data_IF_957964140264
#
_entry.id   IF_957964140264
#
_cell.length_a   1.000
_cell.length_b   1.000
_cell.length_c   1.000
_cell.angle_alpha   90.00
_cell.angle_beta   90.00
_cell.angle_gamma   90.00
#
_symmetry.space_group_name_H-M   'P 1'
#
loop_
_entity.id
_entity.type
_entity.pdbx_description
1 polymer ?
#
# COMPACT_ATOMS: atom_id res chain seq x y z
N UNK A 1 32.70 11.83 5.68
CA UNK A 1 32.43 10.59 6.52
C UNK A 1 33.74 10.22 6.72
N UNK A 2 34.16 9.84 7.99
CA UNK A 2 35.51 9.16 8.53
C UNK A 2 35.04 8.05 8.76
N UNK A 3 36.26 7.13 9.12
CA UNK A 3 36.24 5.44 9.60
C UNK A 3 35.64 5.70 10.64
N UNK A 4 34.38 4.61 10.86
CA UNK A 4 33.96 4.68 12.41
C UNK A 4 32.31 5.30 12.19
N UNK A 5 31.77 6.87 11.48
CA UNK A 5 30.97 7.66 11.27
C UNK A 5 29.38 6.98 10.64
N UNK A 6 28.90 7.26 10.89
CA UNK A 6 27.50 7.33 10.54
C UNK A 6 26.41 8.10 9.73
N UNK A 7 26.27 8.04 8.30
CA UNK A 7 25.54 9.43 7.88
C UNK A 7 23.88 8.76 8.13
N UNK A 8 23.42 9.43 8.20
CA UNK A 8 21.48 9.09 8.36
C UNK A 8 20.99 9.62 7.59
N UNK A 9 20.71 9.59 6.17
CA UNK A 9 19.80 10.05 5.08
C UNK A 9 18.36 9.74 5.61
N UNK A 10 17.70 11.15 5.60
CA UNK A 10 15.95 11.07 5.71
C UNK A 10 15.15 10.77 4.81
N UNK A 11 13.72 10.34 4.90
CA UNK A 11 12.83 10.72 3.70
C UNK A 11 12.91 11.47 3.07
N UNK A 12 12.96 11.40 1.61
CA UNK A 12 13.19 12.49 0.35
C UNK A 12 14.21 12.82 0.39
N UNK A 13 15.31 12.67 1.08
CA UNK A 13 16.51 14.34 1.23
C UNK A 13 17.51 12.93 0.17
N UNK A 14 18.08 13.44 -0.74
CA UNK A 14 18.57 13.89 -2.06
C UNK A 14 19.90 14.16 -1.88
N UNK A 15 20.23 13.18 -2.09
CA UNK A 15 22.33 13.26 -1.48
C UNK A 15 22.86 12.58 -2.92
N UNK A 16 24.28 12.98 -2.99
CA UNK A 16 24.91 12.39 -3.85
C UNK A 16 26.37 12.74 -2.89
N UNK A 17 27.62 11.99 -3.71
CA UNK A 17 28.84 11.89 -2.70
C UNK A 17 29.88 11.33 -3.64
N UNK A 18 31.55 11.23 -3.41
CA UNK A 18 32.35 10.83 -4.13
C UNK A 18 33.27 10.21 -3.06
N UNK A 19 34.39 9.61 -3.30
CA UNK A 19 35.23 9.08 -2.05
C UNK A 19 36.39 9.72 -2.45
N UNK A 20 37.34 10.05 -0.82
CA UNK A 20 38.51 10.93 -1.64
C UNK A 20 39.77 9.53 -2.15
N UNK A 21 39.42 9.00 -1.90
CA UNK A 21 40.70 7.35 -1.64
C UNK A 21 40.17 6.00 -1.53
N UNK A 22 40.84 5.41 -1.32
CA UNK A 22 40.19 3.88 -0.99
C UNK A 22 39.92 3.57 0.32
N UNK A 23 38.66 2.86 0.38
CA UNK A 23 37.54 3.07 1.63
C UNK A 23 36.95 1.23 1.13
N UNK A 24 35.65 1.40 2.25
CA UNK A 24 34.71 0.17 2.57
C UNK A 24 33.40 0.60 3.21
N UNK A 25 32.06 0.72 2.90
CA UNK A 25 30.76 1.17 3.11
C UNK A 25 30.41 -0.19 2.99
N UNK A 26 29.32 0.39 4.42
CA UNK A 26 27.87 -0.52 4.28
C UNK A 26 26.64 0.56 4.50
N UNK A 27 25.48 0.01 3.74
CA UNK A 27 24.15 0.84 4.03
C UNK A 27 22.65 0.06 4.01
N UNK A 28 21.72 0.40 4.85
CA UNK A 28 20.80 -0.15 4.72
C UNK A 28 19.70 0.75 4.63
N UNK A 29 18.55 0.77 4.47
CA UNK A 29 17.53 1.30 4.18
C UNK A 29 16.22 0.81 5.52
N UNK A 30 16.07 1.61 6.55
CA UNK A 30 14.93 1.33 7.25
C UNK A 30 13.95 2.52 7.34
N UNK A 31 12.33 2.00 8.10
CA UNK A 31 11.49 2.29 8.15
C UNK A 31 10.80 2.97 9.50
N UNK A 32 11.22 3.71 10.09
CA UNK A 32 10.39 3.94 11.54
C UNK A 32 9.24 4.62 11.47
N UNK A 33 8.12 4.66 12.44
CA UNK A 33 6.85 4.22 12.31
C UNK A 33 6.59 6.00 11.58
N UNK A 34 6.88 7.06 11.93
CA UNK A 34 6.71 8.29 11.34
C UNK A 34 6.90 7.83 9.31
N UNK A 35 7.75 7.11 9.32
CA UNK A 35 7.84 7.16 7.56
C UNK A 35 6.65 6.73 7.07
N UNK A 36 6.13 5.74 7.58
CA UNK A 36 4.47 5.55 7.44
C UNK A 36 3.35 5.97 6.61
N UNK A 37 3.20 7.68 6.66
CA UNK A 37 2.55 8.82 5.96
C UNK A 37 3.41 8.99 4.08
N UNK A 38 4.94 9.23 4.97
CA UNK A 38 5.67 9.27 3.71
C UNK A 38 5.96 8.20 2.52
N UNK A 39 5.60 6.80 3.44
CA UNK A 39 5.50 6.08 2.62
C UNK A 39 4.35 5.85 1.28
N UNK A 40 2.93 6.27 2.08
CA UNK A 40 1.43 6.13 1.83
C UNK A 40 1.97 7.68 0.30
N UNK A 41 2.46 8.34 0.94
CA UNK A 41 2.54 9.84 -0.09
C UNK A 41 3.22 9.47 -1.40
N UNK A 42 4.46 8.86 -1.09
CA UNK A 42 5.57 7.90 -2.23
C UNK A 42 4.60 7.06 -2.89
N UNK A 43 3.78 6.09 -2.75
CA UNK A 43 3.51 5.68 -3.50
C UNK A 43 2.23 6.29 -4.34
N UNK A 44 1.58 7.29 -3.57
CA UNK A 44 0.77 8.09 -4.75
C UNK A 44 1.35 9.12 -5.75
N UNK A 45 2.88 9.10 -5.40
CA UNK A 45 3.34 10.01 -6.21
C UNK A 45 4.05 8.98 -7.27
N UNK A 46 4.42 7.59 -6.62
CA UNK A 46 4.65 6.56 -7.81
C UNK A 46 3.60 6.61 -9.08
N UNK A 47 2.23 5.86 -8.69
CA UNK A 47 1.40 6.28 -9.21
C UNK A 47 0.61 6.91 -10.31
N UNK A 48 1.56 8.22 -9.93
CA UNK A 48 1.48 9.45 -11.17
C UNK A 48 2.09 9.59 -12.06
N UNK A 49 3.49 8.91 -11.55
CA UNK A 49 4.62 8.46 -12.39
C UNK A 49 4.61 7.03 -12.86
N UNK A 50 3.97 6.28 -12.81
CA UNK A 50 3.74 4.93 -13.53
C UNK A 50 5.26 4.34 -13.12
N UNK A 51 5.16 4.55 -11.74
CA UNK A 51 6.89 4.10 -11.41
C UNK A 51 6.59 2.50 -10.28
N UNK A 52 7.25 1.83 -10.93
CA UNK A 52 6.84 0.53 -9.96
C UNK A 52 7.45 0.44 -8.73
N UNK A 53 6.44 -0.44 -7.57
CA UNK A 53 6.20 -0.28 -6.08
C UNK A 53 7.28 -1.34 -6.37
N UNK A 54 8.55 -1.24 -5.31
CA UNK A 54 8.73 -2.55 -4.50
C UNK A 54 8.01 -3.31 -3.77
N UNK A 55 7.55 -2.90 -2.94
CA UNK A 55 6.54 -3.80 -2.43
C UNK A 55 4.84 -2.72 -2.15
N UNK A 56 4.57 -4.04 -1.70
CA UNK A 56 2.57 -2.82 -1.66
C UNK A 56 2.53 -2.27 -0.14
N UNK A 57 2.18 -1.33 -0.17
CA UNK A 57 2.35 -0.16 1.21
C UNK A 57 1.20 -0.71 2.01
N UNK A 58 -0.05 -1.02 1.18
CA UNK A 58 -1.15 -1.73 1.77
C UNK A 58 -1.15 -2.68 2.73
N UNK A 59 -0.42 -3.55 1.69
CA UNK A 59 -0.19 -5.08 2.27
C UNK A 59 0.70 -5.15 3.41
N UNK A 60 1.70 -4.08 3.70
CA UNK A 60 2.03 -3.61 4.83
C UNK A 60 1.67 -3.31 6.19
N UNK A 61 1.11 -2.48 5.73
CA UNK A 61 -0.19 -1.78 7.02
C UNK A 61 -1.19 -3.13 7.25
N UNK A 62 -1.49 -3.90 6.38
CA UNK A 62 -2.86 -4.85 7.08
C UNK A 62 -1.76 -5.62 7.55
N UNK A 63 -0.41 -5.88 7.07
CA UNK A 63 0.52 -7.43 8.26
C UNK A 63 0.60 -6.80 9.65
N UNK A 64 0.76 -5.32 9.81
CA UNK A 64 1.01 -4.39 11.14
C UNK A 64 0.17 -4.67 11.62
N UNK A 65 -1.32 -4.46 11.07
CA UNK A 65 -2.68 -4.40 11.82
C UNK A 65 -2.82 -6.12 12.64
N UNK A 66 -2.87 -7.14 11.64
CA UNK A 66 -2.61 -8.35 12.33
C UNK A 66 -2.01 -9.03 13.48
N UNK A 67 -0.67 -8.31 13.56
CA UNK A 67 0.48 -8.30 14.71
C UNK A 67 0.17 -6.93 15.26
N UNK A 68 -0.92 -6.41 15.14
CA UNK A 68 -1.09 -4.85 16.26
C UNK A 68 -0.31 -5.42 17.65
N UNK A 69 -0.83 -6.02 18.13
CA UNK A 69 0.08 -6.68 19.51
C UNK A 69 1.46 -6.49 20.21
N UNK A 70 2.29 -6.46 18.98
CA UNK A 70 3.68 -6.19 19.42
C UNK A 70 4.25 -4.78 18.61
N UNK A 71 3.16 -4.01 18.18
CA UNK A 71 3.41 -2.24 18.01
C UNK A 71 3.39 -1.58 19.38
N UNK A 72 4.36 -0.76 19.27
CA UNK A 72 4.42 0.28 20.01
C UNK A 72 3.31 1.27 20.04
N UNK A 73 2.70 1.91 21.03
CA UNK A 73 1.81 2.89 20.70
C UNK A 73 1.34 4.07 20.01
N UNK A 74 2.64 4.63 19.79
CA UNK A 74 2.95 5.72 18.66
C UNK A 74 3.15 5.39 17.44
N UNK A 75 3.74 3.59 16.75
CA UNK A 75 3.32 3.26 15.63
C UNK A 75 2.04 2.75 15.91
N UNK A 76 1.15 2.06 16.60
CA UNK A 76 -0.60 1.62 16.30
C UNK A 76 -1.06 2.51 16.07
N UNK A 77 -0.44 3.99 16.45
CA UNK A 77 -1.19 5.44 15.96
C UNK A 77 -1.41 5.73 14.93
N UNK A 78 0.25 5.37 14.02
CA UNK A 78 0.09 5.89 12.69
C UNK A 78 -0.05 4.64 11.78
N UNK A 79 -0.27 3.84 11.91
CA UNK A 79 -0.81 2.85 11.75
C UNK A 79 -2.93 2.86 11.43
N UNK A 80 -3.63 3.14 12.65
CA UNK A 80 -4.66 3.45 12.54
C UNK A 80 -5.03 4.83 11.57
N UNK A 81 -3.82 5.80 11.91
CA UNK A 81 -4.76 6.52 10.59
C UNK A 81 -4.67 6.17 8.90
N UNK A 82 -3.29 5.67 8.72
CA UNK A 82 -3.27 5.03 7.64
C UNK A 82 -4.25 4.36 6.88
N UNK A 83 -4.41 2.95 8.16
CA UNK A 83 -5.41 1.68 7.66
C UNK A 83 -6.61 2.87 7.48
N UNK A 84 -7.32 3.88 8.37
CA UNK A 84 -8.33 4.58 8.38
C UNK A 84 -8.75 5.26 6.86
N UNK A 85 -7.53 5.73 6.12
CA UNK A 85 -7.13 6.29 4.41
C UNK A 85 -7.45 5.51 3.88
N UNK A 86 -6.52 4.85 3.66
CA UNK A 86 -7.12 3.38 3.03
C UNK A 86 -8.60 2.91 2.70
N UNK A 87 -9.22 2.62 4.21
CA UNK A 87 -10.56 2.09 3.97
C UNK A 87 -11.58 3.19 3.24
N UNK A 88 -11.55 4.72 3.72
CA UNK A 88 -12.30 5.34 3.32
C UNK A 88 -12.01 5.70 1.51
N UNK A 89 -10.70 5.37 1.46
CA UNK A 89 -10.34 5.56 0.07
C UNK A 89 -11.06 4.06 -0.93
N UNK A 90 -10.98 2.91 -0.51
CA UNK A 90 -11.54 1.85 -0.47
C UNK A 90 -12.88 1.93 -0.72
N UNK A 91 -13.57 2.70 0.26
CA UNK A 91 -15.37 2.59 0.45
C UNK A 91 -15.63 3.24 -0.82
N UNK A 92 -14.97 4.77 -1.08
CA UNK A 92 -15.00 5.32 -2.03
C UNK A 92 -15.24 4.70 -3.54
N UNK A 93 -13.97 4.23 -3.69
CA UNK A 93 -13.54 3.18 -4.66
C UNK A 93 -14.20 2.07 -4.97
N UNK A 94 -14.99 1.26 -4.77
CA UNK A 94 -15.62 0.35 -4.59
C UNK A 94 -17.36 0.73 -4.98
N UNK A 95 -17.42 1.95 -4.44
CA UNK A 95 -18.57 2.65 -4.58
C UNK A 95 -19.11 3.01 -6.53
N UNK A 96 -17.79 3.68 -6.29
CA UNK A 96 -17.59 4.06 -7.97
C UNK A 96 -17.68 2.91 -8.69
N UNK A 97 -16.91 2.10 -8.66
CA UNK A 97 -16.95 0.59 -9.37
C UNK A 97 -18.42 0.52 -9.23
N UNK A 98 -18.93 0.09 -8.50
CA UNK A 98 -20.53 -0.45 -8.61
C UNK A 98 -21.41 0.41 -8.88
N UNK A 99 -21.41 1.62 -8.80
CA UNK A 99 -22.32 2.94 -9.67
C UNK A 99 -21.88 2.47 -11.00
N UNK A 100 -20.92 2.69 -11.63
CA UNK A 100 -20.31 2.14 -12.75
C UNK A 100 -21.10 0.94 -13.42
N UNK A 101 -21.51 -0.42 -13.05
CA UNK A 101 -22.33 -0.99 -13.33
C UNK A 101 -21.28 -2.62 -13.33
N UNK A 102 -20.16 -2.77 -12.43
CA UNK A 102 -20.00 -3.91 -12.57
C UNK A 102 -20.55 -4.58 -11.35
N UNK A 103 -20.74 -6.06 -11.08
CA UNK A 103 -21.84 -6.79 -10.55
C UNK A 103 -21.08 -7.96 -10.25
N UNK A 104 -20.01 -8.82 -10.66
CA UNK A 104 -19.29 -9.32 -10.48
C UNK A 104 -17.59 -9.20 -9.37
N UNK A 105 -18.24 -10.22 -8.20
CA UNK A 105 -17.23 -10.04 -7.09
C UNK A 105 -16.38 -11.03 -7.22
N UNK A 106 -14.65 -11.60 -7.30
CA UNK A 106 -13.78 -12.57 -6.34
C UNK A 106 -13.12 -11.87 -5.56
N UNK A 107 -13.01 -13.18 -4.48
CA UNK A 107 -11.84 -12.62 -4.01
C UNK A 107 -10.57 -13.45 -4.07
N UNK A 108 -9.21 -12.55 -3.48
CA UNK A 108 -8.36 -13.22 -4.29
C UNK A 108 -7.09 -12.71 -3.18
N UNK A 109 -6.22 -13.97 -2.50
CA UNK A 109 -5.13 -13.58 -1.84
C UNK A 109 -3.86 -13.20 -2.57
N UNK A 110 -3.79 -11.49 -2.46
CA UNK A 110 -2.81 -11.35 -3.61
C UNK A 110 -1.72 -11.38 -2.93
N UNK A 111 -1.26 -11.73 -1.57
CA UNK A 111 0.11 -11.92 -1.09
C UNK A 111 0.49 -13.17 -1.61
N UNK A 112 -0.15 -14.16 -2.35
CA UNK A 112 0.40 -15.44 -3.00
C UNK A 112 1.04 -15.90 -4.44
N UNK A 113 0.70 -14.14 -5.17
CA UNK A 113 0.96 -13.48 -6.45
C UNK A 113 1.89 -12.77 -6.10
N UNK A 114 3.24 -13.72 -6.80
CA UNK A 114 4.17 -12.53 -7.46
C UNK A 114 3.75 -10.91 -7.85
N UNK A 115 4.52 -10.44 -7.16
CA UNK A 115 4.79 -8.56 -7.92
C UNK A 115 3.97 -8.39 -9.24
N UNK A 116 4.59 -8.71 -10.12
CA UNK A 116 4.96 -8.82 -11.49
C UNK A 116 3.28 -8.89 -12.04
N UNK A 117 2.40 -10.01 -10.85
CA UNK A 117 1.30 -10.53 -11.71
C UNK A 117 0.13 -9.51 -11.13
N UNK A 118 0.51 -8.93 -9.97
CA UNK A 118 -0.24 -8.32 -9.32
C UNK A 118 0.18 -6.33 -9.65
N UNK A 119 0.15 -6.11 -10.34
CA UNK A 119 0.51 -4.63 -10.90
C UNK A 119 -0.71 -3.85 -12.11
N UNK A 120 -0.77 -3.29 -11.45
CA UNK A 120 -1.90 -2.11 -11.88
C UNK A 120 -1.42 -1.81 -13.46
N UNK A 121 -1.70 -1.95 -14.94
CA UNK A 121 -1.38 -1.73 -15.68
C UNK A 121 -1.21 -0.05 -16.38
N UNK A 122 -1.81 0.60 -15.68
CA UNK A 122 -1.73 1.97 -15.86
C UNK A 122 -0.95 2.82 -15.33
N UNK A 123 -0.66 2.26 -13.99
CA UNK A 123 0.01 2.99 -13.09
C UNK A 123 1.17 2.32 -12.49
N UNK A 124 1.44 1.04 -12.66
CA UNK A 124 2.24 -0.21 -11.93
C UNK A 124 2.18 -0.22 -10.29
N UNK A 125 1.26 0.97 -9.76
CA UNK A 125 1.07 0.33 -8.39
C UNK A 125 0.18 -1.36 -8.37
N UNK A 126 1.09 -1.53 -7.47
CA UNK A 126 1.25 -3.33 -6.53
C UNK A 126 -0.08 -3.52 -5.89
N UNK A 127 -0.75 -4.10 -6.72
CA UNK A 127 -2.47 -4.67 -5.97
C UNK A 127 -2.42 -5.13 -4.77
N UNK A 128 -3.17 -4.92 -3.71
CA UNK A 128 -3.37 -5.88 -2.35
C UNK A 128 -4.93 -5.73 -1.94
N UNK A 129 -5.18 -4.89 -1.25
CA UNK A 129 -6.50 -4.77 -0.73
C UNK A 129 -7.81 -4.96 -2.14
N UNK A 130 -7.74 -4.11 -3.04
CA UNK A 130 -8.52 -4.65 -4.46
C UNK A 130 -8.23 -4.23 -6.04
N UNK A 131 -8.63 -4.66 -6.94
CA UNK A 131 -8.37 -4.85 -8.04
C UNK A 131 -9.81 -4.65 -9.08
N UNK A 132 -9.43 -4.78 -10.12
CA UNK A 132 -10.39 -5.19 -11.78
C UNK A 132 -9.27 -5.88 -12.31
N UNK A 133 -10.50 -6.76 -12.85
CA UNK A 133 -10.15 -7.60 -14.29
C UNK A 133 -10.92 -7.63 -15.12
N UNK A 134 -10.63 -7.88 -16.21
CA UNK A 134 -12.10 -8.27 -17.37
C UNK A 134 -11.78 -10.00 -18.05
N UNK A 135 -13.22 -10.10 -18.56
CA UNK A 135 -13.09 -11.74 -19.28
C UNK A 135 -12.33 -11.78 -20.14
N UNK A 136 -12.26 -10.65 -21.10
CA UNK A 136 -11.49 -9.96 -22.40
C UNK A 136 -9.95 -10.29 -22.10
N UNK A 137 -9.07 -10.20 -21.21
CA UNK A 137 -7.97 -10.62 -20.76
C UNK A 137 -7.44 -10.62 -19.31
N UNK A 138 -7.69 -11.73 -18.49
CA UNK A 138 -7.83 -11.83 -17.29
C UNK A 138 -6.62 -11.52 -16.60
N UNK A 139 -5.05 -11.56 -17.58
CA UNK A 139 -4.08 -11.47 -17.35
C UNK A 139 -3.69 -9.74 -16.94
N UNK A 140 -4.42 -8.78 -17.27
CA UNK A 140 -4.42 -7.56 -16.61
C UNK A 140 -5.60 -6.68 -16.02
N UNK A 141 -4.62 -6.27 -14.94
CA UNK A 141 -5.45 -5.72 -13.83
C UNK A 141 -5.12 -4.51 -13.73
N UNK A 142 -6.55 -4.05 -13.11
CA UNK A 142 -6.45 -2.09 -12.64
C UNK A 142 -6.26 -1.81 -11.07
N UNK A 143 -6.07 -1.22 -10.73
CA UNK A 143 -6.40 -0.42 -9.81
C UNK A 143 -7.90 0.32 -9.73
N UNK A 144 -8.64 0.64 -8.32
CA UNK A 144 -9.69 1.03 -8.67
C UNK A 144 -9.91 2.56 -9.23
N UNK A 145 -8.68 3.51 -9.04
CA UNK A 145 -8.61 4.89 -10.07
C UNK A 145 -8.85 4.53 -11.40
N UNK A 146 -8.00 2.93 -12.18
CA UNK A 146 -8.26 3.22 -13.10
C UNK A 146 -8.64 2.55 -13.90
N UNK A 147 -9.89 1.83 -13.29
CA UNK A 147 -10.53 0.89 -13.75
C UNK A 147 -10.95 0.83 -14.98
N UNK A 148 -11.67 2.05 -15.32
CA UNK A 148 -12.21 2.45 -16.73
C UNK A 148 -11.12 2.59 -18.05
N UNK A 149 -9.66 2.52 -18.04
CA UNK A 149 -9.03 2.52 -18.66
C UNK A 149 -7.89 0.94 -18.68
N UNK A 150 -8.60 0.20 -18.25
CA UNK A 150 -8.20 -1.45 -18.22
C UNK A 150 -8.64 -2.02 -19.52
N UNK A 151 -9.50 -1.71 -20.51
CA UNK A 151 -10.11 -1.76 -21.33
C UNK A 151 -11.53 -1.23 -22.21
N UNK A 152 -11.45 -1.43 -23.42
CA UNK A 152 -13.10 -0.63 -23.51
C UNK A 152 -14.52 -1.66 -23.65
N UNK A 153 -14.14 -2.87 -22.47
CA UNK A 153 -15.45 -3.59 -22.58
C UNK A 153 -16.21 -3.09 -21.61
N UNK A 154 -17.43 -3.61 -21.87
CA UNK A 154 -18.95 -3.05 -20.75
C UNK A 154 -18.32 -3.40 -19.10
N UNK A 155 -19.33 -2.59 -18.91
CA UNK A 155 -18.62 -3.07 -17.04
C UNK A 155 -19.02 -4.26 -16.97
N UNK A 156 -20.12 -5.10 -16.80
CA UNK A 156 -20.40 -6.22 -16.58
C UNK A 156 -19.93 -7.65 -17.03
N UNK A 157 -18.47 -7.28 -17.76
CA UNK A 157 -17.37 -8.24 -18.20
C UNK A 157 -16.55 -7.69 -17.35
N UNK A 158 -16.28 -6.90 -16.25
CA UNK A 158 -15.04 -6.54 -15.61
C UNK A 158 -16.07 -7.21 -14.33
N UNK A 159 -14.78 -7.65 -13.45
CA UNK A 159 -14.99 -8.58 -12.27
C UNK A 159 -13.72 -8.12 -11.25
N UNK A 160 -14.98 -7.25 -9.91
CA UNK A 160 -13.84 -6.87 -8.97
C UNK A 160 -13.25 -7.73 -8.54
N UNK A 161 -12.00 -7.78 -8.11
CA UNK A 161 -11.52 -8.61 -7.24
C UNK A 161 -10.83 -7.69 -5.94
N UNK A 162 -10.67 -8.63 -4.58
CA UNK A 162 -11.12 -8.50 -2.80
C UNK A 162 -9.93 -9.07 -2.63
N UNK A 163 -9.35 -8.62 -1.28
CA UNK A 163 -9.28 -9.51 -0.54
C UNK A 163 -9.54 -9.54 0.63
N UNK A 164 -10.52 -8.06 1.40
CA UNK A 164 -10.97 -8.15 2.25
C UNK A 164 -12.19 -7.21 2.06
N UNK A 165 -13.39 -7.58 2.99
CA UNK A 165 -14.58 -6.91 2.83
C UNK A 165 -14.51 -5.84 3.32
N UNK A 166 -15.45 -5.22 3.33
CA UNK A 166 -15.50 -3.85 3.84
C UNK A 166 -16.23 -4.12 5.25
N UNK A 167 -16.69 -4.88 5.59
CA UNK A 167 -17.04 -5.45 7.36
C UNK A 167 -15.96 -5.95 8.07
N UNK A 168 -15.19 -6.57 7.39
CA UNK A 168 -13.54 -6.88 7.65
C UNK A 168 -12.80 -5.57 8.79
N UNK A 169 -13.02 -4.38 8.17
CA UNK A 169 -11.97 -3.94 8.40
C UNK A 169 -12.25 -2.85 9.91
N UNK A 170 -13.70 -2.75 10.72
CA UNK A 170 -14.24 -2.15 11.57
C UNK A 170 -13.66 -2.63 12.90
N UNK A 171 -13.71 -4.06 12.75
CA UNK A 171 -12.46 -5.00 14.02
C UNK A 171 -11.72 -4.68 13.99
N UNK A 172 -10.52 -4.86 13.15
CA UNK A 172 -9.61 -4.27 12.71
C UNK A 172 -9.09 -2.83 13.60
N UNK A 173 -9.56 -2.02 12.66
CA UNK A 173 -9.45 -0.41 13.00
C UNK A 173 -9.21 -0.77 15.21
N UNK A 174 -10.47 -1.22 15.15
CA UNK A 174 -10.99 -1.29 16.93
C UNK A 174 -9.80 -1.46 17.42
N UNK A 175 -9.25 -2.54 16.95
CA UNK A 175 -7.56 -3.89 17.27
C UNK A 175 -6.56 -2.91 17.86
N UNK A 176 -6.55 -1.86 16.72
CA UNK A 176 -5.27 -1.19 16.35
C UNK A 176 -5.64 0.30 17.44
N UNK A 177 -6.53 1.03 17.49
CA UNK A 177 -7.00 2.02 17.92
C UNK A 177 -6.89 1.54 19.79
N UNK A 178 -7.43 0.48 20.33
CA UNK A 178 -6.62 0.27 21.85
C UNK A 178 -5.69 0.18 21.51
N UNK A 179 -4.48 -0.28 20.99
CA UNK A 179 -3.51 -0.38 21.55
C UNK A 179 -2.69 1.24 21.41
N UNK A 180 -3.10 2.09 20.54
CA UNK A 180 -3.03 3.34 20.53
C UNK A 180 -3.30 4.09 21.69
N UNK A 181 -4.14 4.16 22.08
CA UNK A 181 -4.71 4.53 23.15
C UNK A 181 -3.95 4.39 24.28
N UNK A 182 -3.27 3.02 24.92
CA UNK A 182 -2.29 2.90 25.51
C UNK A 182 -0.88 4.03 25.53
N UNK A 183 -1.08 4.73 24.47
CA UNK A 183 0.22 5.90 24.29
C UNK A 183 -0.22 7.01 25.30
N UNK A 184 -1.29 6.81 26.18
CA UNK A 184 -1.74 8.16 26.79
C UNK A 184 -2.16 7.68 27.90
N UNK A 185 -1.98 6.57 28.61
CA UNK A 185 -2.40 6.11 29.99
C UNK A 185 -1.22 5.88 31.00
N UNK A 186 0.05 6.37 30.35
CA UNK A 186 1.09 6.82 30.90
C UNK A 186 1.36 8.39 31.30
#
# INVERSE_FOLDING_TARGET
>A
QHAGEFVVTFPRSYHTGFNQGYNFAEAVNFAPADWISIGRECVNHYSSLKRICVFSHDELICNMVSSCDDLAPKAAELVYDDLNEMVKFERIQRKALLDWGVTEADFVEFEHQADDFRQCMVCNTTLYVSAVSCSCDPKRLACLRHFKQLCGCPPQLHVFKYRYTLDEFPPLLRKVKAIAELAYED
#
